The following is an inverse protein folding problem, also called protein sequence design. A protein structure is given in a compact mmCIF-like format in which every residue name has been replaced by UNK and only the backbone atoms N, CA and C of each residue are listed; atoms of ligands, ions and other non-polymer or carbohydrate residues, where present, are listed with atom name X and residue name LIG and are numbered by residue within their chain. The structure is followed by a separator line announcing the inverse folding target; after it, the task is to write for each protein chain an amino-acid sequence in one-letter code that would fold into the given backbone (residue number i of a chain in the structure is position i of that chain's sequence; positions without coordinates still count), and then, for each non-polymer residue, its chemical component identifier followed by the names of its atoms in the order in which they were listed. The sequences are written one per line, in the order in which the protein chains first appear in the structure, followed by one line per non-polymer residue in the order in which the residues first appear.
data_IF_247328428209
#
_entry.id   IF_247328428209
#
_cell.length_a   1.000
_cell.length_b   1.000
_cell.length_c   1.000
_cell.angle_alpha   90.00
_cell.angle_beta   90.00
_cell.angle_gamma   90.00
#
_symmetry.space_group_name_H-M   'P 1'
#
loop_
_entity.id
_entity.type
_entity.pdbx_description
1 polymer ?
#
# COMPACT_ATOMS: atom_id res chain seq x y z
N UNK A 1 18.04 -28.16 -18.78
CA UNK A 1 17.86 -26.69 -19.46
C UNK A 1 17.36 -26.18 -18.38
N UNK A 2 18.78 -25.25 -18.39
CA UNK A 2 18.33 -23.54 -17.54
C UNK A 2 17.41 -22.10 -18.72
N UNK A 3 16.46 -22.12 -18.25
CA UNK A 3 15.76 -20.98 -19.25
C UNK A 3 16.54 -19.49 -19.06
N UNK A 4 16.92 -18.97 -19.71
CA UNK A 4 17.34 -17.70 -20.14
C UNK A 4 16.81 -16.39 -19.69
N UNK A 5 17.33 -15.94 -18.56
CA UNK A 5 16.20 -14.78 -17.84
C UNK A 5 17.00 -13.75 -19.23
N UNK A 6 16.08 -12.99 -20.13
CA UNK A 6 16.44 -11.44 -20.41
C UNK A 6 16.83 -10.88 -19.57
N UNK A 7 17.92 -10.97 -18.71
CA UNK A 7 18.25 -9.08 -17.76
C UNK A 7 17.95 -7.86 -18.72
N UNK A 8 17.32 -7.59 -18.89
CA UNK A 8 17.37 -6.01 -19.06
C UNK A 8 18.13 -5.10 -18.16
N UNK A 9 19.62 -5.22 -18.71
CA UNK A 9 19.99 -3.99 -17.82
C UNK A 9 19.80 -2.69 -18.53
N UNK A 10 19.51 -1.75 -18.24
CA UNK A 10 19.19 -0.52 -18.74
C UNK A 10 20.53 0.22 -18.52
N UNK A 11 21.91 0.03 -19.52
CA UNK A 11 22.72 1.42 -18.98
C UNK A 11 22.54 2.59 -19.46
N UNK A 12 22.33 3.26 -18.42
CA UNK A 12 22.42 4.41 -18.24
C UNK A 12 24.00 5.27 -18.54
N UNK A 13 23.94 5.84 -19.27
CA UNK A 13 25.21 7.28 -19.58
C UNK A 13 24.78 8.34 -18.81
N UNK A 14 26.20 8.74 -18.32
CA UNK A 14 26.24 9.71 -17.67
C UNK A 14 27.56 11.15 -18.41
N UNK A 15 28.06 10.39 -19.50
CA UNK A 15 29.15 10.91 -20.23
C UNK A 15 29.01 11.06 -21.48
N UNK A 16 29.48 11.59 -22.49
CA UNK A 16 29.80 11.58 -23.47
C UNK A 16 30.71 11.22 -24.90
N UNK A 17 31.27 10.00 -24.01
CA UNK A 17 33.13 9.59 -24.37
C UNK A 17 32.45 8.44 -24.91
N UNK A 18 32.71 8.83 -26.45
CA UNK A 18 32.50 8.30 -27.85
C UNK A 18 33.78 7.13 -27.27
N UNK A 19 33.01 5.68 -27.34
CA UNK A 19 33.91 4.38 -27.43
C UNK A 19 33.98 3.95 -28.84
N UNK A 20 34.99 3.73 -29.29
CA UNK A 20 35.58 3.13 -30.32
C UNK A 20 34.65 1.69 -31.15
N UNK A 21 33.72 2.20 -31.97
CA UNK A 21 33.16 0.47 -32.40
C UNK A 21 31.55 0.59 -31.63
N UNK A 22 31.27 1.35 -30.36
CA UNK A 22 29.74 1.22 -30.11
C UNK A 22 29.12 2.35 -31.16
N UNK A 23 27.98 2.03 -31.74
CA UNK A 23 27.09 2.93 -32.34
C UNK A 23 26.36 3.44 -31.10
N UNK A 24 25.73 4.62 -30.65
CA UNK A 24 24.28 4.55 -30.21
C UNK A 24 24.13 4.53 -30.28
N UNK A 25 22.86 2.96 -29.60
CA UNK A 25 21.67 2.48 -30.33
C UNK A 25 20.78 2.33 -29.35
N UNK A 26 19.57 2.79 -29.81
CA UNK A 26 18.15 2.51 -29.13
C UNK A 26 17.93 2.18 -27.98
N UNK A 27 19.06 1.15 -27.54
CA UNK A 27 19.07 0.63 -26.01
C UNK A 27 19.42 1.48 -25.06
N UNK A 28 20.32 2.66 -25.07
CA UNK A 28 21.30 3.84 -24.40
C UNK A 28 20.09 4.92 -24.17
N UNK A 29 20.22 5.48 -22.70
CA UNK A 29 19.57 6.82 -23.26
C UNK A 29 20.52 7.56 -22.50
N UNK A 30 20.92 8.45 -22.98
CA UNK A 30 21.90 9.53 -22.17
C UNK A 30 21.00 10.27 -21.36
N UNK A 31 21.77 10.58 -19.84
CA UNK A 31 21.35 11.22 -19.21
C UNK A 31 21.89 13.07 -19.01
N UNK A 32 22.73 12.82 -19.92
CA UNK A 32 23.42 14.45 -20.07
C UNK A 32 22.24 15.75 -20.71
N UNK A 33 22.68 16.85 -19.90
CA UNK A 33 21.52 17.87 -19.61
C UNK A 33 19.61 17.75 -19.70
N UNK A 34 19.75 16.18 -19.10
CA UNK A 34 17.87 16.23 -18.44
C UNK A 34 18.40 16.42 -17.56
N UNK A 35 17.38 17.14 -17.10
CA UNK A 35 16.38 17.32 -15.29
C UNK A 35 16.34 15.85 -15.24
N UNK A 36 16.30 15.69 -13.68
CA UNK A 36 15.92 14.58 -13.07
C UNK A 36 14.59 14.00 -13.25
N UNK A 37 13.41 14.88 -13.36
CA UNK A 37 12.33 14.60 -14.29
C UNK A 37 12.04 14.22 -15.50
N UNK A 38 12.90 14.55 -16.59
CA UNK A 38 12.69 14.23 -17.62
C UNK A 38 13.31 13.04 -18.04
N UNK A 39 14.37 12.51 -17.13
CA UNK A 39 14.92 11.02 -17.44
C UNK A 39 14.06 10.11 -16.56
N UNK A 40 13.15 10.19 -15.59
CA UNK A 40 12.25 9.55 -14.99
C UNK A 40 10.84 9.52 -16.13
N UNK A 41 10.30 10.76 -16.94
CA UNK A 41 9.71 10.24 -17.84
C UNK A 41 10.41 9.53 -18.97
N UNK A 42 11.59 9.82 -19.06
CA UNK A 42 12.23 8.82 -20.51
C UNK A 42 11.99 7.48 -19.96
N UNK A 43 12.55 7.15 -18.46
CA UNK A 43 12.53 5.88 -18.03
C UNK A 43 11.04 5.00 -18.01
N UNK A 44 10.08 5.84 -17.64
CA UNK A 44 8.51 5.21 -17.66
C UNK A 44 7.94 5.19 -19.12
N UNK A 45 8.49 5.94 -19.67
CA UNK A 45 8.10 5.56 -21.30
C UNK A 45 8.46 4.47 -21.96
N UNK A 46 9.82 4.41 -21.47
CA UNK A 46 10.62 3.06 -22.40
C UNK A 46 10.17 1.82 -21.28
N UNK A 47 9.62 1.83 -20.20
CA UNK A 47 9.29 0.95 -19.65
C UNK A 47 7.47 0.56 -20.17
N UNK A 48 7.29 1.18 -20.56
CA UNK A 48 5.67 1.51 -21.11
C UNK A 48 5.70 0.74 -22.36
N UNK A 49 7.00 0.00 -23.22
CA UNK A 49 6.67 -0.57 -24.40
C UNK A 49 5.63 -1.85 -23.99
N UNK A 50 5.01 -2.47 -24.52
CA UNK A 50 3.46 -3.53 -24.53
C UNK A 50 4.13 -4.92 -24.39
N UNK A 51 4.39 -4.85 -23.63
CA UNK A 51 4.13 -5.78 -22.60
C UNK A 51 4.21 -5.23 -20.70
N UNK A 52 3.94 -4.01 -20.80
CA UNK A 52 3.33 -3.41 -19.13
C UNK A 52 1.59 -4.85 -18.88
N UNK A 53 2.29 -6.03 -18.13
CA UNK A 53 1.75 -6.49 -17.71
C UNK A 53 0.90 -5.60 -16.66
N UNK A 54 -0.21 -5.00 -16.80
CA UNK A 54 -1.49 -4.46 -16.06
C UNK A 54 -1.10 -4.99 -14.49
N UNK A 55 -0.70 -4.67 -14.00
CA UNK A 55 -0.82 -5.42 -12.61
C UNK A 55 -2.40 -5.75 -12.27
N UNK A 56 -2.78 -6.94 -12.49
CA UNK A 56 -3.83 -7.61 -12.01
C UNK A 56 -4.03 -7.73 -10.23
N UNK A 57 -2.97 -7.52 -10.01
CA UNK A 57 -3.32 -7.71 -8.16
C UNK A 57 -2.24 -6.43 -7.93
N UNK A 58 -3.15 -5.86 -6.22
CA UNK A 58 -2.35 -4.93 -5.41
C UNK A 58 -2.41 -5.68 -4.35
N UNK A 59 -0.65 -5.41 -3.91
CA UNK A 59 -0.37 -6.03 -2.66
C UNK A 59 -0.52 -4.81 -1.72
N UNK A 60 -1.92 -5.59 -0.81
CA UNK A 60 -1.88 -4.89 0.69
C UNK A 60 -1.03 -5.32 1.73
N UNK A 61 -1.35 -4.99 2.95
CA UNK A 61 -0.05 -4.88 4.19
C UNK A 61 -1.14 -4.41 5.23
N UNK A 62 -0.32 -5.34 6.51
CA UNK A 62 -1.39 -5.36 7.70
C UNK A 62 0.28 -5.31 8.85
N UNK A 63 0.55 -4.64 9.68
CA UNK A 63 1.52 -4.88 10.61
C UNK A 63 0.80 -5.10 11.68
N UNK A 64 1.27 -6.56 12.33
CA UNK A 64 0.40 -6.85 13.28
C UNK A 64 1.43 -7.64 14.41
N UNK A 65 1.14 -8.08 15.59
CA UNK A 65 1.76 -9.09 16.54
C UNK A 65 1.79 -10.34 16.13
N UNK A 66 2.84 -11.16 15.93
CA UNK A 66 2.82 -12.48 15.58
C UNK A 66 1.82 -13.54 16.27
N UNK A 67 1.17 -13.02 17.39
CA UNK A 67 0.25 -14.09 17.94
C UNK A 67 -1.10 -13.93 17.26
N UNK A 68 -0.92 -13.03 16.54
CA UNK A 68 -2.44 -12.71 15.39
C UNK A 68 -2.76 -13.19 14.54
N UNK A 69 -1.04 -13.32 14.21
CA UNK A 69 -1.07 -13.80 12.32
C UNK A 69 -2.01 -14.34 11.40
N UNK A 70 -2.30 -14.94 11.83
CA UNK A 70 -3.56 -16.17 11.40
C UNK A 70 -5.07 -14.98 11.48
N UNK A 71 -4.99 -14.28 12.19
CA UNK A 71 -6.25 -13.50 12.25
C UNK A 71 -6.17 -12.23 11.48
N UNK A 72 -4.77 -12.08 10.54
CA UNK A 72 -4.42 -10.47 10.40
C UNK A 72 -5.61 -10.17 9.14
N UNK A 73 -5.85 -11.31 8.20
CA UNK A 73 -7.53 -10.55 7.06
C UNK A 73 -8.81 -11.02 7.94
N UNK A 74 -8.88 -11.56 9.13
CA UNK A 74 -9.85 -11.76 9.59
C UNK A 74 -10.91 -10.48 10.77
N UNK A 75 -12.09 -10.67 10.43
CA UNK A 75 -13.14 -9.63 11.11
C UNK A 75 -12.67 -9.35 12.83
N UNK A 76 -12.18 -10.57 13.45
CA UNK A 76 -12.24 -10.66 14.66
C UNK A 76 -11.47 -10.11 15.53
N UNK A 77 -10.45 -8.59 15.19
CA UNK A 77 -10.02 -7.88 16.12
C UNK A 77 -10.59 -6.61 15.86
N UNK A 78 -11.14 -6.19 14.75
CA UNK A 78 -11.79 -4.76 14.58
C UNK A 78 -12.99 -4.59 14.93
N UNK A 79 -14.05 -6.08 15.11
CA UNK A 79 -15.27 -5.62 15.30
C UNK A 79 -15.60 -5.68 16.97
N UNK A 80 -14.51 -5.90 17.54
CA UNK A 80 -14.71 -5.89 19.39
C UNK A 80 -14.48 -4.88 19.87
N UNK A 81 -13.45 -3.58 19.07
CA UNK A 81 -12.87 -2.75 19.77
C UNK A 81 -13.43 -1.44 19.10
N UNK A 82 -13.82 -1.37 17.43
CA UNK A 82 -14.20 -0.28 16.59
C UNK A 82 -12.74 0.18 16.03
N UNK A 83 -12.73 1.13 15.04
CA UNK A 83 -11.74 1.81 14.54
C UNK A 83 -12.45 3.51 14.36
N UNK A 84 -11.16 4.20 13.33
CA UNK A 84 -11.65 5.37 12.49
C UNK A 84 -13.08 5.37 11.85
N UNK A 85 -12.95 4.09 11.30
CA UNK A 85 -13.93 4.11 10.05
C UNK A 85 -15.03 2.92 10.30
N UNK A 86 -15.13 2.53 11.80
CA UNK A 86 -15.87 1.45 12.15
C UNK A 86 -16.61 1.66 13.72
N UNK A 87 -17.79 1.57 13.69
CA UNK A 87 -18.31 1.45 15.38
C UNK A 87 -17.81 -0.04 16.06
N UNK A 88 -17.75 -0.28 17.44
CA UNK A 88 -17.56 -1.34 17.77
C UNK A 88 -18.83 -2.84 17.36
N UNK A 89 -18.89 -3.93 16.86
CA UNK A 89 -19.57 -4.57 16.37
C UNK A 89 -19.66 -4.29 14.65
N UNK A 90 -19.29 -3.52 13.95
CA UNK A 90 -19.29 -4.03 12.86
C UNK A 90 -17.97 -3.96 12.31
N UNK A 91 -17.97 -5.40 11.74
CA UNK A 91 -16.60 -6.25 10.90
C UNK A 91 -15.76 -5.23 10.14
N UNK A 92 -14.97 -5.17 9.96
CA UNK A 92 -13.72 -4.40 9.49
C UNK A 92 -12.26 -5.20 8.96
N UNK A 93 -11.37 -4.72 8.12
CA UNK A 93 -9.52 -4.95 8.38
C UNK A 93 -9.50 -3.96 7.87
N UNK A 94 -8.82 -3.40 8.51
CA UNK A 94 -7.53 -2.65 7.97
C UNK A 94 -6.53 -2.82 7.47
N UNK A 95 -5.83 -2.39 6.10
CA UNK A 95 -4.80 -2.39 5.61
C UNK A 95 -4.17 -1.12 4.97
N UNK A 96 -3.48 -1.33 4.30
CA UNK A 96 -2.56 -0.27 3.06
C UNK A 96 -2.05 -0.69 2.41
N UNK A 97 -1.96 0.40 1.12
CA UNK A 97 -1.29 0.09 -0.07
C UNK A 97 0.11 -0.09 -0.48
N UNK A 98 0.74 -0.33 0.90
CA UNK A 98 2.36 -0.41 1.19
C UNK A 98 2.88 -0.41 1.88
N UNK A 99 3.61 -1.67 2.53
CA UNK A 99 4.40 -2.04 3.57
C UNK A 99 4.76 -0.59 4.88
N UNK A 100 5.11 -0.01 3.70
CA UNK A 100 5.85 1.19 4.62
C UNK A 100 4.63 2.16 5.11
N UNK A 101 3.47 2.66 4.46
CA UNK A 101 2.76 3.48 5.30
C UNK A 101 2.08 2.42 6.04
N UNK A 102 1.81 0.72 5.86
CA UNK A 102 1.37 0.13 7.05
C UNK A 102 2.46 0.28 8.51
N UNK A 103 3.83 0.25 8.58
CA UNK A 103 4.51 0.39 9.19
C UNK A 103 4.56 1.60 10.00
N UNK A 104 4.05 2.99 9.11
CA UNK A 104 4.04 4.23 9.84
C UNK A 104 2.71 4.58 10.22
N UNK A 105 1.52 3.95 10.13
CA UNK A 105 0.15 3.84 10.24
C UNK A 105 0.27 3.36 12.00
N UNK A 106 1.11 2.18 11.90
CA UNK A 106 1.12 1.37 12.77
C UNK A 106 2.12 2.00 13.99
N UNK A 107 3.13 2.50 13.67
CA UNK A 107 4.23 3.27 14.74
C UNK A 107 3.16 4.35 15.26
N UNK A 108 2.60 5.20 14.08
CA UNK A 108 1.78 6.13 14.86
C UNK A 108 0.52 6.07 16.06
N UNK A 109 -0.01 5.60 15.64
CA UNK A 109 -0.92 4.37 16.63
C UNK A 109 -0.27 3.86 17.85
N UNK A 110 1.09 3.32 17.47
CA UNK A 110 1.33 2.71 18.86
C UNK A 110 1.65 3.09 20.51
N UNK A 111 1.12 2.72 21.30
CA UNK A 111 1.28 3.42 22.67
C UNK A 111 2.94 2.95 23.17
N UNK A 112 3.64 4.01 23.50
CA UNK A 112 5.32 4.04 24.16
C UNK A 112 5.72 2.39 24.73
N UNK A 113 4.47 1.95 24.84
CA UNK A 113 4.69 0.47 25.74
C UNK A 113 4.19 -0.65 24.76
N UNK A 114 3.96 -0.67 23.71
CA UNK A 114 2.89 -1.66 22.39
C UNK A 114 4.10 -2.44 22.11
N UNK A 115 3.84 -3.88 22.10
CA UNK A 115 4.85 -5.11 21.33
C UNK A 115 5.92 -4.54 20.23
N UNK A 116 6.63 -4.31 20.41
CA UNK A 116 8.10 -4.05 19.35
C UNK A 116 8.05 -5.14 18.59
N UNK A 117 7.59 -6.35 18.68
CA UNK A 117 7.75 -8.11 17.72
C UNK A 117 6.44 -8.03 17.10
N UNK A 118 6.97 -7.05 16.10
CA UNK A 118 5.89 -7.03 14.42
C UNK A 118 6.50 -7.86 13.73
N UNK A 119 4.94 -8.13 12.75
CA UNK A 119 5.37 -8.83 11.27
C UNK A 119 4.50 -7.89 10.52
N UNK A 120 4.84 -8.26 9.59
CA UNK A 120 4.10 -8.13 8.36
C UNK A 120 3.89 -8.62 7.55
N UNK A 121 2.18 -8.98 7.72
CA UNK A 121 1.03 -9.78 6.68
C UNK A 121 0.59 -9.38 5.59
N UNK A 122 1.03 -9.80 4.15
CA UNK A 122 0.57 -9.45 3.31
C UNK A 122 -0.75 -10.12 2.28
N UNK A 123 -1.81 -9.36 1.96
CA UNK A 123 -2.51 -10.20 0.85
C UNK A 123 -2.63 -9.61 -0.42
N UNK A 124 -3.27 -9.99 -1.33
CA UNK A 124 -2.94 -9.81 -2.96
C UNK A 124 -4.99 -9.64 -3.05
N UNK A 125 -5.31 -8.37 -3.87
CA UNK A 125 -6.27 -7.74 -3.91
C UNK A 125 -6.54 -7.53 -5.74
N UNK A 126 -7.26 -8.17 -5.83
CA UNK A 126 -7.67 -7.98 -7.38
C UNK A 126 -8.37 -7.02 -7.49
N UNK A 127 -7.74 -6.32 -8.92
CA UNK A 127 -8.36 -5.04 -9.13
C UNK A 127 -8.83 -5.10 -9.95
N UNK A 128 -9.66 -6.09 -10.28
CA UNK A 128 -10.71 -6.06 -11.05
C UNK A 128 -12.10 -6.15 -10.07
N UNK A 129 -11.63 -6.17 -9.19
CA UNK A 129 -13.08 -6.36 -7.46
C UNK A 129 -13.60 -4.86 -7.58
N UNK A 130 -14.93 -4.89 -7.31
CA UNK A 130 -15.30 -3.95 -6.98
C UNK A 130 -14.57 -2.65 -6.09
N UNK A 131 -13.96 -1.67 -5.93
CA UNK A 131 -13.06 -1.15 -4.79
C UNK A 131 -14.02 0.52 -4.95
N UNK A 132 -14.13 0.91 -3.60
CA UNK A 132 -14.77 2.88 -4.04
C UNK A 132 -13.41 3.37 -3.26
N UNK A 133 -12.84 4.21 -4.38
CA UNK A 133 -11.59 5.05 -3.90
C UNK A 133 -12.28 6.62 -4.05
N UNK A 134 -11.83 7.12 -2.57
CA UNK A 134 -11.71 8.09 -1.91
C UNK A 134 -10.46 9.15 -2.54
N UNK A 135 -10.66 10.57 -2.72
CA UNK A 135 -9.33 11.39 -2.52
C UNK A 135 -9.50 12.33 -1.53
N UNK A 136 -8.93 13.08 -0.77
CA UNK A 136 -8.87 14.17 0.34
C UNK A 136 -9.84 14.77 0.17
N UNK A 137 -10.39 14.85 -1.62
CA UNK A 137 -11.26 16.01 -2.07
C UNK A 137 -12.65 15.45 -1.64
N UNK A 138 -12.93 14.13 -1.22
CA UNK A 138 -14.28 13.54 -1.35
C UNK A 138 -14.54 13.23 0.14
N UNK A 139 -13.21 13.99 1.03
CA UNK A 139 -13.68 13.56 2.50
C UNK A 139 -14.24 14.68 3.32
N UNK A 140 -14.57 14.25 4.18
CA UNK A 140 -15.45 15.75 5.38
C UNK A 140 -14.59 16.03 6.07
N UNK A 141 -14.75 17.91 6.34
CA UNK A 141 -13.49 18.64 6.79
C UNK A 141 -12.79 17.73 7.48
N UNK A 142 -13.58 17.48 8.82
CA UNK A 142 -12.88 16.72 10.13
C UNK A 142 -12.52 15.24 9.76
N UNK A 143 -12.06 14.93 8.69
CA UNK A 143 -11.59 13.12 8.33
C UNK A 143 -10.27 12.79 9.04
N UNK A 144 -9.67 13.82 8.54
CA UNK A 144 -7.99 13.65 9.77
C UNK A 144 -8.22 14.00 11.03
N UNK A 145 -9.31 14.32 11.46
CA UNK A 145 -8.86 14.97 13.15
C UNK A 145 -8.63 13.61 14.01
N UNK A 146 -8.18 14.12 14.98
CA UNK A 146 -7.65 13.15 16.39
C UNK A 146 -8.27 13.62 17.43
N UNK A 147 -8.80 12.49 18.33
CA UNK A 147 -9.00 11.87 17.93
C UNK A 147 -10.48 11.34 16.62
N UNK A 148 -10.60 10.04 16.01
CA UNK A 148 -11.16 10.01 15.16
C UNK A 148 -12.81 11.05 15.45
N UNK A 149 -13.25 11.13 14.28
CA UNK A 149 -14.23 11.82 14.67
C UNK A 149 -15.78 11.04 14.40
N UNK A 150 -16.90 11.21 14.75
CA UNK A 150 -17.94 10.59 14.78
C UNK A 150 -18.51 10.39 13.56
N UNK A 151 -18.88 11.21 12.49
CA UNK A 151 -19.03 11.46 11.05
C UNK A 151 -17.98 10.33 10.25
N UNK A 152 -16.87 9.85 10.92
CA UNK A 152 -16.01 9.05 10.54
C UNK A 152 -16.47 7.94 9.97
N UNK A 153 -16.81 7.33 11.88
CA UNK A 153 -17.19 6.09 11.90
C UNK A 153 -18.44 5.80 11.70
N UNK A 154 -18.84 6.79 11.69
CA UNK A 154 -20.56 6.97 10.69
C UNK A 154 -20.80 6.34 9.25
N UNK A 155 -19.54 6.89 8.63
CA UNK A 155 -19.10 6.85 7.04
C UNK A 155 -18.98 5.59 6.76
N UNK A 156 -17.66 5.31 7.51
CA UNK A 156 -17.51 3.93 7.03
C UNK A 156 -18.22 2.96 7.48
N UNK A 157 -18.96 2.62 8.64
CA UNK A 157 -19.40 1.64 9.10
C UNK A 157 -20.72 1.49 7.90
N UNK A 158 -21.41 2.89 7.83
CA UNK A 158 -22.62 3.20 6.43
C UNK A 158 -21.64 2.04 5.32
N UNK A 159 -20.56 2.73 4.55
CA UNK A 159 -19.91 1.91 3.08
C UNK A 159 -19.86 0.55 3.73
N UNK A 160 -19.31 -0.32 4.69
CA UNK A 160 -19.37 -1.40 5.34
C UNK A 160 -20.51 -2.28 5.26
N UNK A 161 -21.77 -1.78 5.97
CA UNK A 161 -23.44 -2.34 6.06
C UNK A 161 -23.92 -2.14 4.58
N UNK A 162 -23.48 -1.57 3.91
CA UNK A 162 -23.78 -1.13 2.55
C UNK A 162 -23.66 -2.34 1.37
N UNK A 163 -22.80 -2.79 2.08
CA UNK A 163 -21.67 -4.33 0.70
C UNK A 163 -21.36 -3.71 -0.45
N UNK A 164 -21.73 -2.61 -0.73
CA UNK A 164 -21.14 -2.40 -2.37
C UNK A 164 -20.14 -2.82 -3.31
N UNK A 165 -18.72 -3.09 -2.28
CA UNK A 165 -17.40 -2.99 -3.02
C UNK A 165 -16.68 -4.05 -1.83
N UNK A 166 -15.64 -4.23 -2.12
CA UNK A 166 -15.02 -5.50 -1.47
C UNK A 166 -13.97 -4.56 -0.49
N UNK A 167 -13.51 -3.12 -1.02
CA UNK A 167 -12.54 -2.60 -0.58
C UNK A 167 -12.97 -1.07 -0.91
N UNK A 168 -12.95 -0.30 0.23
CA UNK A 168 -12.67 1.29 0.10
C UNK A 168 -11.00 1.54 0.50
N UNK A 169 -10.65 2.42 -0.65
CA UNK A 169 -9.64 3.15 -0.58
C UNK A 169 -9.31 4.60 0.01
N UNK A 170 -9.08 5.03 0.41
CA UNK A 170 -8.69 6.65 1.27
C UNK A 170 -7.44 6.68 1.13
N UNK A 171 -7.26 7.71 1.46
CA UNK A 171 -5.74 8.82 1.67
C UNK A 171 -5.67 8.04 3.12
N UNK A 172 -4.16 7.96 3.62
CA UNK A 172 -3.78 8.28 4.76
C UNK A 172 -3.46 9.18 5.83
N UNK A 173 -3.56 9.87 6.69
CA UNK A 173 -3.11 10.76 7.55
C UNK A 173 -1.85 11.25 7.37
N UNK A 174 -1.47 10.08 7.44
CA UNK A 174 0.48 10.21 8.05
C UNK A 174 0.85 10.39 6.81
N UNK A 175 0.85 9.89 5.93
CA UNK A 175 1.48 10.11 4.20
C UNK A 175 0.46 9.88 3.14
N UNK A 176 0.22 11.37 2.94
CA UNK A 176 -1.48 11.41 2.06
C UNK A 176 -1.30 10.73 0.48
N UNK A 177 0.27 10.60 0.43
CA UNK A 177 0.13 10.14 -0.98
C UNK A 177 0.05 8.60 -0.91
N UNK A 178 -0.12 8.13 0.18
CA UNK A 178 -0.42 6.58 0.20
C UNK A 178 -1.38 6.15 0.34
N UNK A 179 -2.33 5.06 0.39
CA UNK A 179 -3.42 4.39 0.72
C UNK A 179 -3.57 3.92 2.00
N UNK A 180 -4.78 3.94 2.78
CA UNK A 180 -5.53 2.93 3.85
C UNK A 180 -6.80 2.58 3.00
N UNK A 181 -6.52 1.14 3.15
CA UNK A 181 -7.88 0.14 2.64
C UNK A 181 -8.43 -0.28 3.89
N UNK A 182 -9.46 -0.25 3.78
CA UNK A 182 -10.87 -0.86 4.43
C UNK A 182 -11.36 -1.77 3.87
N UNK A 183 -10.86 -3.13 3.87
CA UNK A 183 -11.90 -4.29 3.40
C UNK A 183 -12.91 -4.68 4.64
N UNK A 184 -13.89 -4.71 3.47
CA UNK A 184 -15.30 -5.80 4.16
C UNK A 184 -15.17 -7.18 4.35
N UNK A 185 -15.42 -7.45 5.33
CA UNK A 185 -15.21 -8.62 5.64
C UNK A 185 -16.73 -9.74 5.02
N UNK A 186 -17.69 -8.69 4.96
CA UNK A 186 -18.83 -9.47 4.90
C UNK A 186 -19.12 -9.35 2.85
N UNK A 187 -18.55 -8.82 2.00
CA UNK A 187 -18.46 -8.95 1.28
C UNK A 187 -18.23 -10.44 0.51
N UNK A 188 -18.92 -10.88 -0.59
CA UNK A 188 -18.62 -12.13 -0.93
C UNK A 188 -17.07 -12.08 -1.62
N UNK A 189 -16.72 -11.34 -2.28
CA UNK A 189 -15.60 -11.06 -2.88
C UNK A 189 -14.24 -11.04 -1.84
N UNK A 190 -14.46 -10.68 -0.60
CA UNK A 190 -13.72 -10.92 0.71
C UNK A 190 -13.14 -12.29 0.51
N UNK A 191 -13.35 -13.65 0.46
CA UNK A 191 -12.73 -14.66 0.40
C UNK A 191 -11.96 -15.52 -0.71
N UNK A 192 -11.56 -14.21 -1.43
CA UNK A 192 -10.80 -14.27 -2.87
C UNK A 192 -9.25 -13.95 -2.52
N UNK A 193 -9.48 -13.08 -1.37
CA UNK A 193 -8.25 -12.73 -1.03
C UNK A 193 -7.14 -13.54 -0.54
N UNK A 194 -5.95 -13.79 -1.60
CA UNK A 194 -4.78 -14.25 -1.50
C UNK A 194 -3.83 -13.90 -0.47
N UNK A 195 -3.91 -14.58 0.76
CA UNK A 195 -2.99 -13.85 1.79
C UNK A 195 -1.54 -14.84 1.91
N UNK A 196 -0.52 -13.95 1.93
CA UNK A 196 1.39 -14.35 2.22
C UNK A 196 2.18 -13.60 3.11
N UNK A 197 3.08 -13.96 3.19
CA UNK A 197 4.33 -14.13 4.17
C UNK A 197 4.03 -13.34 5.31
N UNK A 198 4.34 -13.91 6.34
CA UNK A 198 4.76 -13.08 7.33
C UNK A 198 6.80 -12.52 8.07
N UNK A 199 6.73 -11.38 7.30
CA UNK A 199 8.14 -11.25 7.55
C UNK A 199 8.12 -10.45 8.72
N UNK A 200 9.36 -10.49 9.51
CA UNK A 200 9.54 -9.61 10.61
C UNK A 200 9.33 -8.21 10.22
N UNK A 201 9.53 -7.35 11.10
CA UNK A 201 9.40 -5.64 10.88
C UNK A 201 10.17 -5.30 12.04
N UNK A 202 11.52 -4.96 11.52
CA UNK A 202 12.33 -4.48 12.20
C UNK A 202 12.09 -3.24 12.64
N UNK A 203 11.76 -2.81 13.76
CA UNK A 203 11.62 -1.42 14.20
C UNK A 203 12.56 -0.65 15.35
N UNK A 204 13.61 -1.24 15.07
CA UNK A 204 14.50 -1.11 16.08
C UNK A 204 15.56 0.27 16.11
N UNK A 205 15.65 0.92 14.60
CA UNK A 205 15.78 2.10 14.06
C UNK A 205 14.66 3.36 14.19
N UNK A 206 13.26 3.08 14.33
CA UNK A 206 12.34 3.50 14.15
C UNK A 206 11.56 4.19 15.44
N UNK A 207 12.24 5.63 15.82
CA UNK A 207 11.60 6.10 17.41
C UNK A 207 10.86 7.45 16.85
N UNK A 208 9.89 7.32 17.09
CA UNK A 208 8.84 8.46 17.71
C UNK A 208 9.57 9.40 18.73
N UNK A 209 9.92 10.68 18.27
CA UNK A 209 10.66 11.45 19.20
C UNK A 209 9.55 12.61 19.04
N UNK A 210 9.27 12.27 20.80
CA UNK A 210 7.95 13.31 21.39
C UNK A 210 8.66 14.09 21.47
N UNK A 211 7.85 15.74 20.62
CA UNK A 211 8.16 16.73 21.05
C UNK A 211 7.61 17.19 21.93
#
# INVERSE_FOLDING_TARGET
MRTHRDDFVLPVRFDDTDLDGLQPTLTYLSANAMRPFQLAEKILKKLSLPSVVQEQELQIWKIISPKYASEAFSSMPASRFGGRLNYQGTNAVYCASSRCVAILETMVHLEPTGTRNLIAVGAKLNLSLPATVLSQADMPENWAQLPPSESMKEFGSRWLKSNISVALKIPSIVLPAEQIILLNPMHPDFQTLTIFTEEPVDTSGLHLVHS
#
